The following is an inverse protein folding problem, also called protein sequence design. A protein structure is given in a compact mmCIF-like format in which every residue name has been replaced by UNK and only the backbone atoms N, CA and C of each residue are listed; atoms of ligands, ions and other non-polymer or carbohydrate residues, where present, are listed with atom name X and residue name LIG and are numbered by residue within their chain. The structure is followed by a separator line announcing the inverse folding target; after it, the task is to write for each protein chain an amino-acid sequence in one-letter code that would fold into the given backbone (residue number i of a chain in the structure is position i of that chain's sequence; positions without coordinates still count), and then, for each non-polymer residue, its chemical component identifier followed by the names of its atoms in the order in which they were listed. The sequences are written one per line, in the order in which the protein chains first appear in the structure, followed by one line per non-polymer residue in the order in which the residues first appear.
data_IF_102257770072
#
_entry.id   IF_102257770072
#
_cell.length_a   1.000
_cell.length_b   1.000
_cell.length_c   1.000
_cell.angle_alpha   90.00
_cell.angle_beta   90.00
_cell.angle_gamma   90.00
#
_symmetry.space_group_name_H-M   'P 1'
#
loop_
_entity.id
_entity.type
_entity.pdbx_description
1 polymer ?
#
# COMPACT_ATOMS: atom_id res chain seq x y z
N UNK A 1 27.99 -15.44 34.32
CA UNK A 1 27.56 -15.47 33.68
C UNK A 1 26.50 -14.16 33.04
N UNK A 2 25.91 -13.71 32.34
CA UNK A 2 25.70 -12.65 31.82
C UNK A 2 24.32 -12.14 32.82
N UNK A 3 23.56 -12.91 33.88
CA UNK A 3 22.87 -11.93 34.71
C UNK A 3 23.65 -11.45 36.13
N UNK A 4 24.96 -12.01 36.16
CA UNK A 4 26.01 -11.54 37.51
C UNK A 4 26.74 -10.34 36.20
N UNK A 5 27.03 -10.62 35.11
CA UNK A 5 28.14 -9.20 34.41
C UNK A 5 27.14 -7.89 34.48
N UNK A 6 26.32 -8.16 34.10
CA UNK A 6 24.87 -7.00 33.71
C UNK A 6 24.58 -5.60 35.24
N UNK A 7 24.90 -6.79 36.17
CA UNK A 7 25.22 -5.99 37.48
C UNK A 7 26.17 -4.70 38.01
N UNK A 8 27.25 -5.37 37.68
CA UNK A 8 28.68 -5.21 37.52
C UNK A 8 29.46 -4.89 36.76
N UNK A 9 29.42 -5.24 36.08
CA UNK A 9 30.33 -4.82 34.26
C UNK A 9 29.46 -3.30 33.76
N UNK A 10 30.01 -2.60 33.90
CA UNK A 10 29.37 -0.55 33.25
C UNK A 10 29.82 -0.97 32.02
N UNK A 11 30.68 -1.79 31.13
CA UNK A 11 30.32 -2.13 29.78
C UNK A 11 29.55 -3.27 29.26
N UNK A 12 28.41 -3.70 30.36
CA UNK A 12 27.50 -4.87 29.73
C UNK A 12 25.56 -3.99 30.44
N UNK A 13 26.32 -2.76 30.80
CA UNK A 13 25.33 -1.56 31.21
C UNK A 13 24.00 -1.71 29.81
N UNK A 14 22.76 -2.24 30.30
CA UNK A 14 21.61 -2.32 28.72
C UNK A 14 21.19 -0.99 28.10
N UNK A 15 21.52 -0.70 26.84
CA UNK A 15 20.73 0.49 26.84
C UNK A 15 19.49 0.67 26.63
N UNK A 16 18.33 -0.39 27.12
CA UNK A 16 17.56 0.18 27.71
C UNK A 16 16.75 -1.03 28.26
N UNK A 17 15.90 -0.46 29.45
CA UNK A 17 15.46 -1.15 30.66
C UNK A 17 16.35 -2.44 31.77
N UNK A 18 16.17 -2.72 32.95
CA UNK A 18 16.62 -2.65 34.12
C UNK A 18 17.59 -3.59 33.72
N UNK A 19 18.58 -3.00 34.95
CA UNK A 19 20.52 -3.91 34.97
C UNK A 19 19.85 -5.37 35.61
N UNK A 20 18.84 -5.92 35.82
CA UNK A 20 18.47 -7.20 36.93
C UNK A 20 17.80 -7.85 35.62
N UNK A 21 17.98 -9.61 34.96
CA UNK A 21 17.30 -9.97 34.44
C UNK A 21 16.77 -10.93 35.43
N UNK A 22 15.30 -10.88 34.90
CA UNK A 22 14.14 -11.83 35.19
C UNK A 22 14.47 -13.09 34.68
N UNK A 23 12.72 -13.85 34.59
CA UNK A 23 13.17 -15.06 34.27
C UNK A 23 13.23 -15.34 32.87
N UNK A 24 12.65 -14.27 32.03
CA UNK A 24 12.70 -14.37 30.70
C UNK A 24 14.33 -14.04 29.97
N UNK A 25 15.31 -13.30 30.57
CA UNK A 25 16.42 -13.16 30.25
C UNK A 25 16.49 -11.64 29.38
N UNK A 26 17.52 -11.72 29.00
CA UNK A 26 17.56 -10.52 28.04
C UNK A 26 17.19 -10.62 26.23
N UNK A 27 16.89 -9.13 26.20
CA UNK A 27 16.59 -9.35 24.58
C UNK A 27 17.67 -8.57 24.17
N UNK A 28 18.06 -8.76 22.40
CA UNK A 28 19.08 -7.81 21.77
C UNK A 28 17.64 -7.54 20.73
N UNK A 29 17.75 -5.91 20.27
CA UNK A 29 17.60 -5.79 19.16
C UNK A 29 18.14 -4.77 18.89
N UNK A 30 18.60 -5.12 17.26
CA UNK A 30 19.35 -4.36 16.43
C UNK A 30 18.65 -4.77 14.31
N UNK A 31 19.38 -3.31 14.04
CA UNK A 31 19.10 -3.12 12.65
C UNK A 31 20.85 -3.42 11.86
N UNK A 32 20.67 -4.52 10.85
CA UNK A 32 21.70 -4.62 9.54
C UNK A 32 21.27 -4.50 8.49
N UNK A 33 22.53 -4.80 7.07
CA UNK A 33 22.26 -5.12 6.20
C UNK A 33 21.67 -6.60 6.34
N UNK A 34 21.04 -6.18 4.88
CA UNK A 34 20.64 -8.21 4.72
C UNK A 34 21.42 -9.24 4.13
N UNK A 35 21.50 -9.75 5.07
CA UNK A 35 22.74 -11.23 4.83
C UNK A 35 22.12 -12.58 3.74
N UNK A 36 23.16 -12.62 2.66
CA UNK A 36 22.35 -13.59 1.98
C UNK A 36 23.58 -14.36 2.56
N UNK A 37 23.15 -15.75 2.91
CA UNK A 37 23.99 -17.11 3.02
C UNK A 37 23.47 -18.04 1.84
N UNK A 38 24.86 -18.12 1.02
CA UNK A 38 25.03 -18.45 -0.22
C UNK A 38 26.43 -19.60 -0.47
N UNK A 39 25.79 -20.84 -0.72
CA UNK A 39 26.80 -22.10 -0.85
C UNK A 39 27.14 -22.14 -1.77
N UNK A 40 29.02 -23.13 -2.05
CA UNK A 40 29.24 -23.31 -3.22
C UNK A 40 29.72 -24.65 -3.16
N UNK A 41 29.28 -25.53 -3.82
CA UNK A 41 29.72 -27.25 -3.77
C UNK A 41 30.78 -27.40 -5.11
N UNK A 42 31.57 -27.33 -4.68
CA UNK A 42 32.91 -28.06 -5.34
C UNK A 42 32.98 -29.66 -5.86
N UNK A 43 33.65 -29.54 -6.87
CA UNK A 43 33.78 -31.11 -7.88
C UNK A 43 35.02 -32.09 -6.87
N UNK A 44 35.28 -31.86 -5.78
CA UNK A 44 35.77 -32.51 -5.01
C UNK A 44 35.00 -32.88 -3.40
N UNK A 45 35.46 -33.81 -2.90
CA UNK A 45 35.09 -34.27 -1.55
C UNK A 45 36.57 -34.12 -0.38
N UNK A 46 37.32 -33.37 -1.51
CA UNK A 46 38.85 -32.81 -0.17
C UNK A 46 38.02 -31.50 0.17
N UNK A 47 37.34 -31.61 1.86
CA UNK A 47 37.48 -30.69 2.85
C UNK A 47 38.29 -29.18 2.52
N UNK A 48 39.70 -30.12 2.46
CA UNK A 48 40.72 -28.98 2.20
C UNK A 48 41.18 -28.12 1.23
N UNK A 49 40.66 -28.42 0.03
CA UNK A 49 40.28 -27.49 -0.85
C UNK A 49 39.18 -26.42 -0.28
N UNK A 50 38.21 -26.92 -0.01
CA UNK A 50 37.08 -25.53 0.72
C UNK A 50 37.58 -24.80 1.71
N UNK A 51 38.46 -25.22 2.55
CA UNK A 51 38.92 -24.53 3.18
C UNK A 51 39.86 -23.28 3.25
N UNK A 52 40.49 -24.16 2.40
CA UNK A 52 41.79 -22.82 1.74
C UNK A 52 40.98 -21.84 0.95
N UNK A 53 39.85 -22.38 0.09
CA UNK A 53 38.77 -21.47 -0.57
C UNK A 53 38.38 -20.50 0.34
N UNK A 54 37.65 -21.07 1.14
CA UNK A 54 36.59 -20.20 2.39
C UNK A 54 38.01 -18.94 3.01
N UNK A 55 39.12 -19.43 2.98
CA UNK A 55 40.21 -18.49 3.96
C UNK A 55 40.55 -17.47 2.80
N UNK A 56 40.50 -17.76 1.86
CA UNK A 56 41.17 -16.72 0.18
C UNK A 56 40.16 -15.69 -0.03
N UNK A 57 38.03 -16.51 0.16
CA UNK A 57 37.41 -15.21 0.16
C UNK A 57 36.96 -14.50 1.26
N UNK A 58 36.83 -15.03 2.56
CA UNK A 58 36.10 -14.36 3.99
C UNK A 58 37.03 -13.28 3.98
N UNK A 59 36.65 -12.09 4.52
CA UNK A 59 37.34 -10.86 4.95
C UNK A 59 38.24 -10.97 5.99
N UNK A 60 38.04 -12.06 7.34
CA UNK A 60 38.64 -11.99 8.19
C UNK A 60 40.13 -12.65 8.00
N UNK A 61 40.55 -12.72 6.59
CA UNK A 61 41.46 -14.06 6.28
C UNK A 61 42.15 -12.80 5.59
N UNK A 62 41.56 -11.39 4.92
CA UNK A 62 41.98 -10.27 3.69
C UNK A 62 41.37 -10.67 2.34
N UNK A 63 40.50 -11.61 2.49
CA UNK A 63 39.42 -12.18 1.47
C UNK A 63 38.52 -10.60 1.03
N UNK A 64 37.65 -10.74 0.40
CA UNK A 64 36.49 -9.45 -0.37
C UNK A 64 35.54 -9.26 1.29
N UNK A 65 35.66 -7.85 1.12
CA UNK A 65 35.11 -7.10 2.25
C UNK A 65 33.93 -8.08 2.62
N UNK A 66 32.81 -7.62 3.29
CA UNK A 66 31.82 -8.43 3.75
C UNK A 66 31.25 -9.69 3.38
N UNK A 67 32.53 -10.67 3.63
CA UNK A 67 32.73 -11.91 3.38
C UNK A 67 32.87 -12.84 3.91
N UNK A 68 31.75 -13.44 4.98
CA UNK A 68 32.07 -14.25 5.98
C UNK A 68 31.99 -15.85 5.46
N UNK A 69 33.15 -16.82 5.22
CA UNK A 69 33.10 -18.20 4.96
C UNK A 69 33.66 -19.17 5.85
N UNK A 70 33.35 -20.35 5.22
CA UNK A 70 33.92 -21.90 6.06
C UNK A 70 33.70 -22.50 4.93
N UNK A 71 35.12 -24.14 5.07
CA UNK A 71 34.76 -24.53 4.27
C UNK A 71 34.38 -25.84 5.34
N UNK A 72 33.39 -26.75 4.24
CA UNK A 72 32.66 -27.95 5.08
C UNK A 72 32.63 -29.05 3.96
N UNK A 73 32.48 -30.41 4.75
CA UNK A 73 32.31 -31.65 3.92
C UNK A 73 30.76 -32.00 4.22
N UNK A 74 29.47 -31.71 3.19
CA UNK A 74 28.37 -31.47 3.46
C UNK A 74 28.14 -33.04 2.31
N UNK A 75 27.60 -33.77 2.52
CA UNK A 75 26.96 -35.24 1.59
C UNK A 75 28.08 -35.37 0.66
N UNK A 76 29.52 -35.89 1.60
CA UNK A 76 30.68 -36.32 0.56
C UNK A 76 30.90 -35.22 -0.30
N UNK A 77 30.80 -34.34 -0.13
CA UNK A 77 31.15 -33.30 -1.39
C UNK A 77 32.10 -31.71 -0.13
N UNK A 78 32.98 -31.49 -0.94
CA UNK A 78 33.60 -30.01 -0.04
C UNK A 78 32.80 -28.93 -0.50
N UNK A 79 32.45 -27.83 0.54
CA UNK A 79 31.40 -26.99 -0.01
C UNK A 79 32.03 -25.87 0.63
N UNK A 80 31.95 -24.60 -0.10
CA UNK A 80 32.24 -23.77 0.54
C UNK A 80 31.62 -22.72 1.05
N UNK A 81 30.63 -22.86 2.60
CA UNK A 81 29.47 -21.95 2.75
C UNK A 81 29.93 -20.14 3.00
N UNK A 82 28.81 -19.83 2.73
CA UNK A 82 29.32 -18.65 2.94
C UNK A 82 28.53 -17.02 3.46
N UNK A 83 28.02 -15.95 4.23
CA UNK A 83 27.70 -15.71 4.52
C UNK A 83 27.96 -13.66 3.46
N UNK A 84 27.02 -13.35 3.03
CA UNK A 84 27.37 -12.09 2.33
C UNK A 84 26.64 -10.93 3.17
N UNK A 85 27.33 -10.40 4.37
CA UNK A 85 26.74 -9.49 5.32
C UNK A 85 26.47 -7.89 4.61
N UNK A 86 27.15 -7.43 3.47
CA UNK A 86 26.73 -6.61 2.86
C UNK A 86 26.45 -6.59 1.04
N UNK A 87 25.37 -7.10 0.76
CA UNK A 87 25.56 -7.46 -0.85
C UNK A 87 25.93 -6.26 -1.96
N UNK A 88 25.24 -5.18 -1.13
CA UNK A 88 25.33 -3.66 -2.15
C UNK A 88 27.12 -3.44 -2.48
N UNK A 89 27.94 -3.55 -1.34
CA UNK A 89 29.53 -3.74 -1.19
C UNK A 89 30.09 -4.59 -2.07
N UNK A 90 29.54 -6.18 -1.59
CA UNK A 90 30.49 -7.03 -2.28
C UNK A 90 29.61 -8.15 -3.09
N UNK A 91 29.03 -7.73 -4.39
CA UNK A 91 28.23 -8.43 -5.39
C UNK A 91 28.66 -10.23 -5.16
N UNK A 92 27.16 -10.59 -5.35
CA UNK A 92 26.95 -12.08 -5.64
C UNK A 92 27.72 -12.54 -6.51
N UNK A 93 27.91 -12.24 -7.83
CA UNK A 93 28.55 -12.59 -8.93
C UNK A 93 29.86 -12.54 -8.90
N UNK A 94 30.39 -11.60 -8.00
CA UNK A 94 31.75 -11.53 -7.56
C UNK A 94 32.97 -12.47 -6.55
N UNK A 95 31.59 -12.78 -5.37
CA UNK A 95 32.09 -13.52 -4.62
C UNK A 95 32.61 -15.09 -5.51
N UNK A 96 31.26 -15.63 -6.33
CA UNK A 96 31.10 -16.71 -6.93
C UNK A 96 32.33 -16.80 -8.15
N UNK A 97 32.61 -15.43 -8.53
CA UNK A 97 33.73 -15.62 -9.70
C UNK A 97 35.40 -15.85 -8.57
N UNK A 98 35.28 -14.92 -7.58
CA UNK A 98 36.28 -15.50 -6.57
C UNK A 98 36.52 -17.05 -6.22
N UNK A 99 35.36 -17.87 -5.61
CA UNK A 99 35.14 -19.31 -5.78
C UNK A 99 35.90 -19.84 -6.81
N UNK A 100 35.53 -19.55 -7.83
CA UNK A 100 35.75 -20.57 -9.06
C UNK A 100 37.40 -20.01 -9.51
N UNK A 101 37.40 -19.11 -8.84
CA UNK A 101 39.08 -18.99 -9.69
C UNK A 101 40.01 -19.46 -8.39
N UNK A 102 39.64 -19.21 -7.45
CA UNK A 102 40.11 -20.15 -6.23
C UNK A 102 40.24 -21.76 -6.33
N UNK A 103 38.98 -22.70 -7.18
CA UNK A 103 39.06 -23.96 -7.07
C UNK A 103 39.79 -24.18 -8.09
N UNK A 104 40.18 -23.22 -9.49
CA UNK A 104 40.18 -23.74 -10.82
C UNK A 104 41.79 -23.53 -10.31
N UNK A 105 42.62 -23.07 -9.08
CA UNK A 105 43.95 -22.96 -8.79
C UNK A 105 44.40 -24.33 -8.53
N UNK A 106 43.47 -24.66 -7.76
CA UNK A 106 43.59 -26.01 -7.36
C UNK A 106 42.84 -27.53 -8.07
N UNK A 107 42.63 -27.12 -9.26
CA UNK A 107 42.77 -28.77 -9.91
C UNK A 107 40.42 -28.58 -9.66
N UNK A 108 40.11 -28.17 -9.20
CA UNK A 108 38.67 -28.39 -8.71
C UNK A 108 37.77 -27.51 -9.70
N UNK A 109 36.64 -27.71 -9.33
CA UNK A 109 35.22 -26.17 -9.60
C UNK A 109 33.89 -26.70 -9.38
N UNK A 110 33.53 -25.44 -9.19
CA UNK A 110 32.13 -25.13 -8.85
C UNK A 110 31.21 -26.20 -9.73
N UNK A 111 30.44 -27.29 -9.02
CA UNK A 111 29.64 -27.83 -9.49
C UNK A 111 28.35 -26.79 -9.35
N UNK A 112 27.95 -26.70 -8.61
CA UNK A 112 26.47 -26.00 -8.11
C UNK A 112 26.44 -24.60 -7.05
N UNK A 113 25.68 -24.19 -6.83
CA UNK A 113 25.33 -23.44 -5.74
C UNK A 113 24.34 -23.55 -4.72
N UNK A 114 23.70 -22.60 -3.73
CA UNK A 114 22.82 -22.92 -3.27
C UNK A 114 22.00 -21.58 -1.81
N UNK A 115 21.39 -21.20 -2.15
CA UNK A 115 20.76 -20.15 -1.17
C UNK A 115 20.49 -20.49 -0.49
N UNK A 116 20.77 -20.33 0.88
CA UNK A 116 20.06 -20.70 2.30
C UNK A 116 19.28 -19.48 2.68
N UNK A 117 17.66 -19.70 2.30
CA UNK A 117 16.64 -19.07 2.88
C UNK A 117 16.03 -18.20 1.54
N UNK A 118 16.43 -16.56 2.19
CA UNK A 118 15.64 -15.55 1.34
C UNK A 118 17.35 -14.94 0.87
N UNK A 119 16.76 -14.39 -0.36
CA UNK A 119 17.56 -13.08 -0.91
C UNK A 119 17.13 -11.70 -1.43
N UNK A 120 17.59 -11.01 -1.19
CA UNK A 120 17.15 -9.14 -1.55
C UNK A 120 16.91 -9.08 -3.37
N UNK A 121 15.99 -9.18 -3.59
CA UNK A 121 15.77 -9.05 -5.57
C UNK A 121 16.67 -8.36 -6.01
N UNK A 122 17.56 -7.15 -5.74
CA UNK A 122 18.31 -6.76 -6.31
C UNK A 122 19.65 -7.28 -6.50
N UNK A 123 19.92 -8.47 -5.61
CA UNK A 123 21.38 -8.96 -5.42
C UNK A 123 20.88 -9.94 -6.85
N UNK A 124 20.04 -10.37 -6.85
CA UNK A 124 19.79 -11.13 -8.46
C UNK A 124 19.74 -10.44 -9.65
N UNK A 125 19.52 -9.21 -9.70
CA UNK A 125 19.44 -7.80 -10.65
C UNK A 125 20.89 -7.84 -10.78
N UNK A 126 21.49 -7.46 -9.98
CA UNK A 126 23.24 -7.10 -10.35
C UNK A 126 23.78 -8.40 -10.77
N UNK A 127 23.36 -9.52 -10.26
CA UNK A 127 24.18 -10.64 -10.51
C UNK A 127 23.94 -11.25 -12.53
N UNK A 128 22.39 -10.97 -12.56
CA UNK A 128 22.04 -11.01 -14.04
C UNK A 128 22.68 -10.14 -14.68
N UNK A 129 22.31 -8.62 -14.62
CA UNK A 129 22.98 -7.89 -15.44
C UNK A 129 24.44 -8.11 -15.48
N UNK A 130 25.31 -8.39 -14.62
CA UNK A 130 26.78 -8.56 -14.78
C UNK A 130 27.16 -10.30 -15.80
N UNK A 131 25.95 -11.45 -14.91
CA UNK A 131 26.66 -12.48 -16.02
C UNK A 131 26.09 -12.19 -17.55
N UNK A 132 24.95 -12.03 -17.95
CA UNK A 132 24.51 -11.70 -19.03
C UNK A 132 25.08 -10.53 -20.03
N UNK A 133 25.67 -9.26 -19.36
CA UNK A 133 25.84 -7.56 -20.02
C UNK A 133 25.15 -6.89 -20.58
N UNK A 134 24.04 -7.26 -19.36
CA UNK A 134 22.43 -6.01 -19.37
C UNK A 134 23.43 -4.71 -19.73
N UNK A 135 23.89 -4.21 -20.56
CA UNK A 135 24.05 -2.75 -20.76
C UNK A 135 22.46 -1.79 -20.13
N UNK A 136 23.10 -0.89 -19.38
CA UNK A 136 21.52 -0.01 -19.04
C UNK A 136 20.24 -0.23 -17.85
N UNK A 137 20.69 -2.27 -17.97
CA UNK A 137 19.37 -2.90 -17.35
C UNK A 137 19.08 -1.85 -15.86
N UNK A 138 17.75 -1.52 -16.04
CA UNK A 138 16.84 -1.48 -14.84
C UNK A 138 15.78 -2.25 -14.35
N UNK A 139 16.18 -2.17 -12.73
CA UNK A 139 15.01 -3.44 -12.41
C UNK A 139 13.48 -2.86 -12.70
N UNK A 140 13.04 -1.85 -13.33
CA UNK A 140 11.59 -1.39 -13.49
C UNK A 140 11.65 -1.61 -14.99
N UNK A 141 12.52 -2.57 -15.92
CA UNK A 141 12.17 -3.75 -17.04
C UNK A 141 11.51 -5.03 -17.07
N UNK A 142 11.91 -5.73 -15.50
CA UNK A 142 11.20 -7.07 -14.93
C UNK A 142 9.98 -6.35 -14.70
N UNK A 143 9.15 -7.73 -15.54
CA UNK A 143 7.55 -7.62 -15.66
C UNK A 143 7.05 -7.68 -14.21
N UNK A 144 7.08 -8.21 -13.48
CA UNK A 144 6.60 -9.02 -11.92
C UNK A 144 7.13 -7.65 -11.11
N UNK A 145 8.49 -6.86 -11.07
CA UNK A 145 8.59 -5.42 -10.89
C UNK A 145 7.22 -4.41 -10.97
N UNK A 146 7.41 -4.24 -12.51
CA UNK A 146 6.71 -3.49 -12.87
C UNK A 146 4.61 -3.57 -12.54
N UNK A 147 4.75 -4.94 -12.48
CA UNK A 147 3.29 -5.21 -12.03
C UNK A 147 3.27 -5.33 -10.57
N UNK A 148 3.73 -5.69 -9.52
CA UNK A 148 3.73 -5.33 -8.52
C UNK A 148 3.88 -3.38 -7.68
N UNK A 149 4.63 -2.98 -8.74
CA UNK A 149 4.44 -1.90 -8.50
C UNK A 149 2.93 -0.90 -9.29
N UNK A 150 2.54 -1.32 -10.19
CA UNK A 150 0.70 -1.11 -10.78
C UNK A 150 -0.06 -1.55 -9.47
N UNK A 151 -0.06 -2.83 -8.97
CA UNK A 151 -0.62 -3.05 -7.85
C UNK A 151 -0.91 -2.27 -6.70
N UNK A 152 0.58 -1.12 -6.42
CA UNK A 152 0.44 -0.88 -5.43
C UNK A 152 0.21 0.71 -5.09
N UNK A 153 0.37 0.84 -6.78
CA UNK A 153 -0.81 2.41 -7.27
C UNK A 153 -1.74 2.19 -6.92
N UNK A 154 -2.85 1.02 -7.32
CA UNK A 154 -4.39 0.83 -7.28
C UNK A 154 -4.50 0.69 -5.94
N UNK A 155 -3.66 0.26 -4.72
CA UNK A 155 -4.06 -0.17 -3.49
C UNK A 155 -4.42 1.50 -2.36
N UNK A 156 -4.83 1.35 -1.22
CA UNK A 156 -4.88 2.34 -0.34
C UNK A 156 -3.88 3.14 -0.18
N UNK A 157 -2.55 2.46 0.44
CA UNK A 157 -1.25 2.73 0.33
C UNK A 157 -1.00 3.74 -0.82
N UNK A 158 -1.02 3.51 -1.91
CA UNK A 158 -0.59 3.95 -3.37
C UNK A 158 -1.78 5.57 -3.17
N UNK A 159 -2.95 5.16 -3.09
CA UNK A 159 -3.65 6.65 -3.27
C UNK A 159 -2.91 7.34 -1.92
N UNK A 160 -2.82 7.18 -1.05
CA UNK A 160 -2.42 7.92 0.01
C UNK A 160 -1.11 9.05 0.09
N UNK A 161 -0.09 7.93 -1.03
CA UNK A 161 1.45 8.48 -1.74
C UNK A 161 0.87 9.58 -2.50
N UNK A 162 -0.30 9.00 -3.38
CA UNK A 162 -0.52 9.65 -4.51
C UNK A 162 -0.81 11.38 -4.36
N UNK A 163 -2.10 10.92 -2.96
CA UNK A 163 -2.81 12.61 -2.43
C UNK A 163 -1.37 13.24 -2.16
N UNK A 164 -0.31 12.86 -1.37
CA UNK A 164 0.27 13.91 -0.67
C UNK A 164 1.68 14.44 -2.08
N UNK A 165 1.54 13.49 -3.15
CA UNK A 165 2.76 14.21 -4.17
C UNK A 165 2.53 15.43 -4.27
N UNK A 166 3.55 16.20 -5.19
CA UNK A 166 3.31 17.77 -5.52
C UNK A 166 2.43 17.64 -7.30
N UNK A 167 1.31 16.72 -7.25
CA UNK A 167 0.76 16.48 -8.62
C UNK A 167 -0.47 17.35 -8.74
N UNK A 168 -1.62 17.17 -9.52
CA UNK A 168 -2.53 18.00 -9.48
C UNK A 168 -3.57 16.82 -9.07
N UNK A 169 -3.53 15.98 -9.21
CA UNK A 169 -4.39 14.34 -9.45
C UNK A 169 -3.53 12.87 -8.63
N UNK A 170 -4.11 12.71 -7.65
CA UNK A 170 -5.79 12.76 -7.57
C UNK A 170 -5.33 14.17 -6.58
N UNK A 171 -6.42 14.37 -6.20
CA UNK A 171 -6.65 15.47 -5.33
C UNK A 171 -8.38 15.01 -4.45
N UNK A 172 -8.78 17.27 -3.77
CA UNK A 172 -9.87 16.58 -2.81
C UNK A 172 -11.21 15.67 -3.06
N UNK A 173 -11.13 15.50 -4.56
CA UNK A 173 -12.95 14.72 -5.00
C UNK A 173 -12.44 13.08 -4.77
N UNK A 174 -11.06 12.73 -5.05
CA UNK A 174 -10.34 11.69 -5.01
C UNK A 174 -10.47 11.02 -3.52
N UNK A 175 -10.20 11.75 -3.12
CA UNK A 175 -10.13 12.00 -1.13
C UNK A 175 -11.45 11.57 -0.97
N UNK A 176 -12.35 12.49 -1.15
CA UNK A 176 -13.52 12.29 -1.00
C UNK A 176 -14.45 11.14 -1.02
N UNK A 177 -14.58 10.68 -2.33
CA UNK A 177 -14.84 9.67 -2.98
C UNK A 177 -14.15 8.46 -2.26
N UNK A 178 -13.33 8.49 -1.80
CA UNK A 178 -12.47 7.27 -1.13
C UNK A 178 -12.94 7.28 -0.08
N UNK A 179 -13.18 8.21 0.85
CA UNK A 179 -14.20 8.21 2.52
C UNK A 179 -15.14 7.84 2.21
N UNK A 180 -15.66 7.86 1.15
CA UNK A 180 -17.21 7.61 1.11
C UNK A 180 -17.48 6.02 0.50
N UNK A 181 -16.36 5.15 0.07
CA UNK A 181 -16.27 4.06 -0.48
C UNK A 181 -15.48 3.38 1.04
N UNK A 182 -14.44 3.82 1.82
CA UNK A 182 -14.85 3.52 3.36
C UNK A 182 -15.84 3.30 3.86
N UNK A 183 -16.63 4.41 4.12
CA UNK A 183 -18.51 4.48 4.72
C UNK A 183 -18.94 3.31 4.39
N UNK A 184 -18.81 3.04 3.25
CA UNK A 184 -19.68 2.22 2.60
C UNK A 184 -19.48 0.57 3.08
N UNK A 185 -18.16 0.19 3.00
CA UNK A 185 -17.55 -1.00 3.18
C UNK A 185 -17.59 -0.75 4.96
N UNK A 186 -17.80 0.03 5.79
CA UNK A 186 -18.42 -0.11 7.37
C UNK A 186 -19.78 -0.44 7.44
N UNK A 187 -20.48 0.10 6.64
CA UNK A 187 -22.10 -0.38 6.72
C UNK A 187 -22.07 -1.87 6.24
N UNK A 188 -21.73 -2.21 5.29
CA UNK A 188 -21.77 -3.26 4.72
C UNK A 188 -21.26 -4.43 6.01
N UNK A 189 -19.80 -3.69 6.70
CA UNK A 189 -19.54 -4.73 7.59
C UNK A 189 -20.79 -4.91 8.57
N UNK A 190 -21.27 -3.97 8.99
CA UNK A 190 -22.40 -3.80 10.15
C UNK A 190 -22.93 -4.12 9.72
N UNK A 191 -24.11 -4.99 8.42
CA UNK A 191 -24.92 -5.59 7.81
C UNK A 191 -24.42 -6.68 7.63
N UNK A 192 -23.40 -6.99 7.47
CA UNK A 192 -22.88 -9.23 7.27
C UNK A 192 -22.81 -9.41 8.59
N UNK A 193 -22.04 -8.68 9.96
CA UNK A 193 -22.07 -9.02 11.43
C UNK A 193 -23.48 -9.46 12.10
N UNK A 194 -24.23 -8.43 11.56
CA UNK A 194 -26.10 -8.39 12.24
C UNK A 194 -26.43 -9.57 11.19
N UNK A 195 -26.06 -10.34 10.41
CA UNK A 195 -26.81 -11.63 9.81
C UNK A 195 -26.37 -12.55 10.35
N UNK A 196 -27.42 -13.60 10.25
CA UNK A 196 -27.59 -14.79 10.88
C UNK A 196 -27.21 -14.79 12.54
N UNK A 197 -27.47 -13.81 12.93
CA UNK A 197 -27.65 -13.79 14.55
C UNK A 197 -29.09 -14.22 15.19
N UNK A 198 -29.29 -14.81 15.85
CA UNK A 198 -30.41 -15.51 16.32
C UNK A 198 -31.40 -13.84 17.38
N UNK A 199 -30.57 -13.34 17.63
CA UNK A 199 -31.20 -11.96 18.51
C UNK A 199 -31.95 -10.81 17.65
N UNK A 200 -31.07 -10.76 16.24
CA UNK A 200 -31.34 -9.91 15.43
C UNK A 200 -32.36 -10.84 13.77
N UNK A 201 -33.25 -11.82 14.08
CA UNK A 201 -33.70 -12.24 12.95
C UNK A 201 -34.86 -11.78 12.37
N UNK A 202 -35.04 -10.53 13.02
CA UNK A 202 -36.38 -9.57 12.66
C UNK A 202 -35.78 -8.78 11.60
N UNK A 203 -34.48 -8.03 11.37
CA UNK A 203 -33.58 -7.49 10.58
C UNK A 203 -32.74 -8.00 9.38
N UNK A 204 -32.62 -9.16 9.03
CA UNK A 204 -32.10 -10.48 8.48
C UNK A 204 -32.29 -9.57 7.19
N UNK A 205 -33.99 -9.60 6.54
CA UNK A 205 -33.78 -9.22 5.13
C UNK A 205 -33.66 -7.81 5.14
N UNK A 206 -33.75 -6.94 5.81
CA UNK A 206 -33.21 -5.46 5.90
C UNK A 206 -31.55 -5.28 5.58
N UNK A 207 -30.90 -6.46 6.91
CA UNK A 207 -29.70 -5.77 6.50
C UNK A 207 -29.33 -6.95 5.47
N UNK A 208 -29.45 -7.75 4.90
CA UNK A 208 -29.20 -8.21 3.51
C UNK A 208 -28.94 -7.48 2.38
N UNK A 209 -30.27 -6.53 2.15
CA UNK A 209 -30.76 -5.27 1.35
C UNK A 209 -29.80 -4.26 1.21
N UNK A 210 -29.49 -4.10 2.83
CA UNK A 210 -28.53 -2.86 3.17
C UNK A 210 -26.91 -3.11 2.87
N UNK A 211 -26.69 -4.64 3.24
CA UNK A 211 -25.11 -5.10 2.62
C UNK A 211 -25.11 -4.75 1.15
N UNK A 212 -26.03 -5.48 0.35
CA UNK A 212 -26.29 -5.61 -1.07
C UNK A 212 -25.71 -3.90 -1.68
N UNK A 213 -26.59 -3.39 -1.19
CA UNK A 213 -26.89 -1.56 -1.69
C UNK A 213 -24.87 -1.12 -1.26
N UNK A 214 -25.04 -1.53 0.17
CA UNK A 214 -24.02 -0.54 0.28
C UNK A 214 -22.58 -1.04 -0.16
N UNK A 215 -22.30 -2.68 -0.77
CA UNK A 215 -21.25 -2.87 -1.58
C UNK A 215 -21.13 -2.55 -2.55
N UNK A 216 -22.66 -2.00 -3.56
CA UNK A 216 -22.88 -1.73 -4.65
C UNK A 216 -22.34 -0.33 -4.70
N UNK A 217 -22.47 0.67 -3.38
CA UNK A 217 -22.17 2.01 -3.48
C UNK A 217 -20.81 2.08 -3.29
N UNK A 218 -19.91 1.35 -2.49
CA UNK A 218 -18.39 1.13 -2.54
C UNK A 218 -18.08 1.24 -3.40
N UNK A 219 -18.30 0.13 -4.39
CA UNK A 219 -18.43 -0.53 -5.59
C UNK A 219 -17.90 0.95 -6.87
N UNK A 220 -18.90 1.71 -6.36
CA UNK A 220 -19.21 2.79 -7.62
C UNK A 220 -18.13 3.74 -6.61
N UNK A 221 -18.17 3.91 -5.39
CA UNK A 221 -17.29 5.02 -4.86
C UNK A 221 -15.79 4.80 -5.03
N UNK A 222 -15.33 3.68 -5.20
CA UNK A 222 -14.37 2.90 -5.26
C UNK A 222 -13.57 3.83 -7.21
N UNK A 223 -14.60 3.58 -7.62
CA UNK A 223 -14.55 3.89 -8.78
C UNK A 223 -14.49 4.85 -9.40
N UNK A 224 -15.23 5.80 -8.61
CA UNK A 224 -15.54 7.42 -8.98
C UNK A 224 -14.15 8.53 -8.38
N UNK A 225 -13.11 7.55 -7.25
CA UNK A 225 -11.67 8.14 -7.16
C UNK A 225 -10.88 8.17 -8.22
N UNK A 226 -10.98 7.49 -9.10
CA UNK A 226 -10.16 7.54 -10.65
C UNK A 226 -10.91 8.30 -11.51
N UNK A 227 -12.24 8.16 -11.59
CA UNK A 227 -12.79 8.92 -12.61
C UNK A 227 -12.66 10.83 -12.47
N UNK A 228 -12.59 10.86 -11.00
CA UNK A 228 -11.81 12.28 -10.72
C UNK A 228 -10.79 12.53 -10.88
N UNK A 229 -10.26 11.77 -10.80
CA UNK A 229 -8.58 12.01 -11.37
C UNK A 229 -8.91 12.61 -13.25
N UNK A 230 -9.66 11.48 -13.60
CA UNK A 230 -9.50 11.41 -14.73
C UNK A 230 -10.16 12.82 -15.54
N UNK A 231 -11.03 13.13 -15.27
CA UNK A 231 -12.16 13.90 -15.28
C UNK A 231 -11.50 15.68 -15.45
N UNK A 232 -10.39 15.92 -14.19
CA UNK A 232 -9.62 16.87 -13.96
C UNK A 232 -8.55 16.98 -15.00
N UNK A 233 -7.93 16.03 -15.46
CA UNK A 233 -6.98 15.74 -16.47
C UNK A 233 -7.39 15.90 -17.75
N UNK A 234 -8.53 15.42 -17.96
CA UNK A 234 -9.67 16.10 -19.10
C UNK A 234 -10.15 17.46 -19.13
N UNK A 235 -10.07 18.09 -17.99
CA UNK A 235 -10.33 19.29 -18.46
C UNK A 235 -8.82 20.17 -18.76
N UNK A 236 -7.92 20.03 -17.69
CA UNK A 236 -6.72 20.07 -18.34
C UNK A 236 -5.78 19.95 -19.50
N UNK A 237 -6.42 19.27 -20.29
CA UNK A 237 -5.84 18.42 -21.70
C UNK A 237 -6.69 19.28 -22.45
N UNK A 238 -8.10 19.37 -22.26
CA UNK A 238 -8.62 20.06 -23.22
C UNK A 238 -8.56 21.85 -23.13
N UNK A 239 -8.20 22.52 -22.04
CA UNK A 239 -7.29 23.41 -21.75
C UNK A 239 -6.27 23.79 -22.07
N UNK A 240 -5.44 23.06 -22.80
CA UNK A 240 -3.86 23.23 -23.56
C UNK A 240 -4.20 22.83 -25.07
N UNK A 241 -5.73 22.77 -25.57
CA UNK A 241 -5.82 23.10 -27.02
C UNK A 241 -5.35 24.22 -27.67
N UNK A 242 -5.12 23.96 -29.22
CA UNK A 242 -4.48 25.45 -29.53
C UNK A 242 -5.47 26.09 -29.76
N UNK A 243 -5.24 27.66 -30.63
CA UNK A 243 -6.34 28.37 -30.33
C UNK A 243 -6.32 30.01 -31.27
N UNK A 244 -5.51 28.87 -32.51
CA UNK A 244 -4.93 30.02 -33.18
C UNK A 244 -5.50 30.47 -34.22
N UNK A 245 -6.84 29.59 -34.66
CA UNK A 245 -7.68 30.09 -35.53
C UNK A 245 -9.08 29.84 -35.10
N UNK A 246 -10.26 30.69 -35.63
CA UNK A 246 -11.28 30.31 -35.28
C UNK A 246 -12.07 29.54 -34.66
N UNK A 247 -11.40 28.61 -35.58
CA UNK A 247 -12.44 27.08 -35.81
C UNK A 247 -11.27 26.48 -34.35
N UNK A 248 -10.27 26.64 -34.48
CA UNK A 248 -9.52 26.07 -33.45
C UNK A 248 -9.95 26.36 -31.62
N UNK A 249 -10.49 27.80 -31.89
CA UNK A 249 -11.06 28.52 -30.53
C UNK A 249 -12.51 28.16 -30.40
N UNK A 250 -13.36 27.55 -31.32
CA UNK A 250 -14.59 27.21 -31.11
C UNK A 250 -14.37 25.76 -30.57
N UNK A 251 -13.41 24.89 -31.23
CA UNK A 251 -13.45 23.45 -30.69
C UNK A 251 -12.81 23.49 -29.59
N UNK A 252 -11.71 24.16 -29.56
CA UNK A 252 -11.11 24.17 -27.33
C UNK A 252 -12.27 24.84 -26.54
N UNK A 253 -13.21 25.77 -27.22
CA UNK A 253 -14.26 26.78 -26.22
C UNK A 253 -15.66 25.08 -26.09
N UNK A 254 -15.51 23.99 -26.71
CA UNK A 254 -16.94 23.41 -26.87
C UNK A 254 -16.12 21.73 -26.26
N UNK A 255 -14.53 21.62 -25.96
CA UNK A 255 -13.91 21.05 -25.14
C UNK A 255 -13.85 20.94 -24.04
N UNK A 256 -13.77 22.33 -23.45
CA UNK A 256 -13.60 22.53 -22.58
C UNK A 256 -14.90 22.90 -21.59
N UNK A 257 -15.56 23.05 -22.44
CA UNK A 257 -17.60 22.74 -21.72
C UNK A 257 -17.87 21.42 -21.55
N UNK A 258 -17.28 20.58 -22.65
CA UNK A 258 -18.18 19.28 -22.58
C UNK A 258 -17.49 18.75 -21.42
N UNK A 259 -15.72 18.89 -21.05
CA UNK A 259 -15.05 18.50 -19.60
C UNK A 259 -15.29 19.00 -19.03
N UNK A 260 -15.89 20.48 -18.41
CA UNK A 260 -16.12 21.14 -17.13
C UNK A 260 -17.66 20.09 -17.07
N UNK A 261 -18.73 19.48 -17.32
CA UNK A 261 -19.47 18.74 -17.28
C UNK A 261 -19.50 17.60 -16.57
N UNK A 262 -18.45 16.67 -17.65
CA UNK A 262 -18.02 15.57 -16.75
C UNK A 262 -17.19 15.65 -15.66
N UNK A 263 -16.82 17.07 -15.29
CA UNK A 263 -15.76 16.96 -14.18
C UNK A 263 -17.00 17.58 -12.98
N UNK A 264 -18.16 17.97 -13.12
CA UNK A 264 -18.81 18.76 -12.55
C UNK A 264 -19.90 17.39 -12.30
N UNK A 265 -20.59 16.75 -12.59
CA UNK A 265 -20.99 15.35 -12.64
C UNK A 265 -20.67 13.75 -11.88
N UNK A 266 -19.17 13.84 -12.20
CA UNK A 266 -18.74 13.14 -11.53
C UNK A 266 -18.59 13.44 -9.74
N UNK A 267 -18.59 14.84 -9.11
CA UNK A 267 -18.37 14.70 -7.83
C UNK A 267 -19.58 14.88 -7.40
N UNK A 268 -20.99 15.38 -7.66
CA UNK A 268 -22.31 15.43 -8.04
C UNK A 268 -22.39 13.72 -7.48
N UNK A 269 -22.22 12.68 -8.22
CA UNK A 269 -22.14 11.32 -8.29
C UNK A 269 -21.98 10.93 -6.73
N UNK A 270 -20.48 11.46 -6.60
CA UNK A 270 -20.13 11.21 -5.02
C UNK A 270 -20.90 11.62 -3.84
N UNK A 271 -21.69 13.39 -4.30
CA UNK A 271 -21.99 13.20 -3.15
C UNK A 271 -23.61 12.85 -2.84
N UNK A 272 -24.60 11.83 -3.64
CA UNK A 272 -25.64 11.35 -3.95
C UNK A 272 -25.27 10.30 -3.55
N UNK A 273 -24.38 9.30 -3.70
CA UNK A 273 -24.08 7.90 -3.16
C UNK A 273 -23.43 8.27 -1.91
N UNK A 274 -22.43 9.40 -1.39
CA UNK A 274 -22.33 9.70 -0.16
C UNK A 274 -23.53 9.63 0.73
N UNK A 275 -24.68 10.96 0.18
CA UNK A 275 -26.04 11.15 0.95
C UNK A 275 -26.49 9.57 1.54
N UNK A 276 -26.54 8.56 0.44
CA UNK A 276 -27.31 7.25 0.40
C UNK A 276 -26.37 6.48 1.28
N UNK A 277 -25.09 6.15 1.17
CA UNK A 277 -24.17 5.86 2.51
C UNK A 277 -24.53 5.75 3.57
N UNK A 278 -24.68 7.37 3.95
CA UNK A 278 -24.98 7.62 5.25
C UNK A 278 -26.75 7.56 5.75
N UNK A 279 -27.55 7.48 4.85
CA UNK A 279 -28.74 6.79 4.84
C UNK A 279 -28.64 5.52 5.63
N UNK A 280 -28.05 4.21 5.16
CA UNK A 280 -27.47 3.38 5.48
C UNK A 280 -26.97 2.89 6.31
N UNK A 281 -25.86 4.03 6.79
CA UNK A 281 -25.58 3.87 8.11
C UNK A 281 -26.17 4.57 9.32
N UNK A 282 -27.38 5.03 9.01
CA UNK A 282 -27.83 5.19 10.09
C UNK A 282 -29.25 4.19 10.42
N UNK A 283 -29.60 3.79 9.01
CA UNK A 283 -30.34 2.46 9.12
C UNK A 283 -29.50 1.16 10.10
N UNK A 284 -28.51 1.37 9.55
CA UNK A 284 -27.43 -0.13 10.31
C UNK A 284 -27.37 0.01 11.81
N UNK A 285 -26.86 1.63 12.00
CA UNK A 285 -27.03 1.83 13.64
C UNK A 285 -27.89 1.44 14.24
N UNK A 286 -29.50 2.09 13.93
CA UNK A 286 -30.97 1.59 14.49
C UNK A 286 -30.91 0.36 14.88
N UNK A 287 -30.37 -0.14 13.53
CA UNK A 287 -31.73 -1.86 13.82
C UNK A 287 -30.28 -2.89 13.96
N UNK A 288 -28.84 -2.46 13.56
CA UNK A 288 -28.06 -3.22 13.36
C UNK A 288 -27.57 -4.07 14.95
N UNK A 289 -26.46 -4.55 15.06
CA UNK A 289 -25.65 -5.34 15.44
C UNK A 289 -24.82 -4.44 16.91
N UNK A 290 -25.48 -4.58 18.08
CA UNK A 290 -24.94 -3.22 19.37
C UNK A 290 -23.14 -3.12 19.10
N UNK A 291 -22.64 -4.18 18.30
CA UNK A 291 -21.40 -4.22 19.07
C UNK A 291 -20.24 -3.68 17.86
N UNK A 292 -21.52 -3.33 16.70
CA UNK A 292 -20.62 -2.33 15.99
C UNK A 292 -21.22 -1.48 15.63
N UNK A 293 -22.12 -0.88 16.52
CA UNK A 293 -22.41 1.02 16.85
C UNK A 293 -21.34 1.79 16.67
N UNK A 294 -20.28 1.30 16.91
CA UNK A 294 -18.79 2.34 16.53
C UNK A 294 -18.54 2.32 15.02
N UNK A 295 -18.78 1.34 14.61
CA UNK A 295 -18.35 1.07 12.85
C UNK A 295 -19.83 1.75 12.06
N UNK A 296 -21.00 1.51 12.68
CA UNK A 296 -21.70 2.25 12.06
C UNK A 296 -22.06 3.93 12.27
N UNK A 297 -21.53 4.59 13.10
CA UNK A 297 -21.21 5.65 13.47
C UNK A 297 -20.20 6.65 12.59
N UNK A 298 -19.16 5.75 12.48
CA UNK A 298 -17.84 5.65 11.79
C UNK A 298 -18.20 6.43 10.33
N UNK A 299 -19.20 4.83 10.12
CA UNK A 299 -19.40 5.41 8.27
C UNK A 299 -20.26 6.31 8.61
N UNK A 300 -20.85 6.65 9.02
CA UNK A 300 -21.86 7.55 8.71
C UNK A 300 -21.06 9.35 8.59
N UNK A 301 -20.01 9.29 9.63
CA UNK A 301 -19.20 10.62 9.78
C UNK A 301 -18.71 10.46 8.58
N UNK A 302 -17.75 9.71 7.79
CA UNK A 302 -17.23 9.50 6.88
C UNK A 302 -17.82 10.04 5.39
N UNK A 303 -19.29 9.45 5.68
CA UNK A 303 -20.07 9.79 4.37
C UNK A 303 -20.26 11.19 4.38
N UNK A 304 -20.62 11.60 5.71
CA UNK A 304 -20.55 12.79 5.83
C UNK A 304 -19.83 13.95 5.16
N UNK A 305 -18.79 13.63 6.00
CA UNK A 305 -17.57 14.45 5.14
C UNK A 305 -17.48 14.29 4.03
N UNK A 306 -17.40 13.38 3.43
CA UNK A 306 -17.32 12.58 1.80
C UNK A 306 -18.74 13.18 0.74
N UNK A 307 -19.66 13.84 1.41
CA UNK A 307 -20.63 14.41 1.06
C UNK A 307 -20.08 16.48 0.95
N UNK A 308 -19.93 16.49 2.12
CA UNK A 308 -19.84 17.93 1.91
C UNK A 308 -18.31 18.34 1.59
N UNK A 309 -17.24 17.95 1.06
CA UNK A 309 -15.87 17.72 0.25
C UNK A 309 -16.58 17.71 -0.98
N UNK A 310 -17.05 16.45 -1.82
CA UNK A 310 -17.62 16.20 -2.97
C UNK A 310 -18.58 17.47 -3.07
N UNK A 311 -19.05 18.04 -2.21
CA UNK A 311 -20.54 19.35 -2.79
C UNK A 311 -19.33 20.21 -2.56
N UNK A 312 -18.08 20.69 -2.01
CA UNK A 312 -17.43 21.77 -2.62
C UNK A 312 -16.76 21.69 -3.69
N UNK A 313 -16.68 20.35 -4.51
CA UNK A 313 -16.08 20.20 -5.77
C UNK A 313 -17.00 20.77 -6.86
N UNK A 314 -18.48 20.19 -6.21
CA UNK A 314 -19.42 20.48 -7.45
C UNK A 314 -19.52 21.92 -7.33
N UNK A 315 -19.10 22.63 -6.53
CA UNK A 315 -20.04 24.23 -6.61
C UNK A 315 -18.86 24.92 -6.85
N UNK A 316 -17.64 24.77 -6.61
CA UNK A 316 -16.10 24.99 -7.65
C UNK A 316 -16.49 24.62 -9.26
N UNK A 317 -16.35 23.49 -9.43
CA UNK A 317 -17.13 23.77 -11.07
C UNK A 317 -18.52 24.39 -11.59
N UNK A 318 -19.26 24.71 -10.57
CA UNK A 318 -20.56 25.17 -11.04
C UNK A 318 -20.13 26.65 -11.19
N UNK A 319 -19.23 27.30 -10.06
CA UNK A 319 -18.67 28.88 -10.44
C UNK A 319 -18.08 28.75 -11.86
N UNK A 320 -17.25 28.21 -11.98
CA UNK A 320 -16.38 28.22 -13.56
C UNK A 320 -17.18 27.82 -14.70
N UNK A 321 -18.71 27.13 -14.60
CA UNK A 321 -18.70 26.83 -15.81
C UNK A 321 -19.61 27.91 -16.30
N UNK A 322 -19.58 27.37 -17.68
CA UNK A 322 -19.96 28.69 -18.79
C UNK A 322 -21.34 28.09 -18.98
N UNK A 323 -22.17 27.24 -19.01
CA UNK A 323 -23.22 26.81 -18.58
C UNK A 323 -23.73 27.14 -17.33
N UNK A 324 -25.09 27.94 -17.58
CA UNK A 324 -25.32 28.62 -16.12
C UNK A 324 -26.66 27.99 -15.92
N UNK A 325 -27.38 27.22 -16.91
CA UNK A 325 -28.32 26.38 -16.86
C UNK A 325 -27.71 25.27 -16.14
N UNK A 326 -27.00 24.74 -16.79
CA UNK A 326 -26.25 23.20 -16.26
C UNK A 326 -25.76 23.60 -14.33
N UNK A 327 -25.02 24.46 -14.43
CA UNK A 327 -24.35 24.99 -13.31
C UNK A 327 -25.93 25.19 -12.36
N UNK A 328 -26.95 25.85 -12.48
CA UNK A 328 -27.97 25.90 -11.78
C UNK A 328 -28.68 24.36 -11.43
N UNK A 329 -28.77 23.46 -12.11
CA UNK A 329 -29.22 22.59 -12.38
C UNK A 329 -28.21 21.32 -11.08
N UNK A 330 -26.50 21.51 -11.46
CA UNK A 330 -25.79 20.60 -10.25
C UNK A 330 -26.84 21.65 -8.70
N UNK A 331 -26.25 23.00 -8.69
CA UNK A 331 -26.85 23.56 -7.17
C UNK A 331 -27.86 23.20 -6.49
N UNK A 332 -29.20 23.12 -7.48
CA UNK A 332 -30.21 22.35 -6.92
C UNK A 332 -30.13 21.00 -6.88
N UNK A 333 -29.44 20.19 -7.46
CA UNK A 333 -29.39 18.61 -7.03
C UNK A 333 -28.44 18.74 -6.07
N UNK A 334 -27.65 19.19 -5.79
CA UNK A 334 -26.79 19.34 -4.23
C UNK A 334 -26.76 19.51 -3.27
N UNK A 335 -27.87 20.36 -3.40
CA UNK A 335 -29.48 21.24 -1.62
C UNK A 335 -29.96 20.15 -1.73
N UNK A 336 -30.69 19.15 -2.73
CA UNK A 336 -31.34 18.42 -2.06
C UNK A 336 -30.88 17.51 -1.83
N UNK A 337 -29.68 16.36 -2.23
CA UNK A 337 -29.01 15.74 -1.82
C UNK A 337 -28.25 15.91 -0.52
N UNK A 338 -27.79 17.50 0.21
CA UNK A 338 -27.47 17.80 1.18
C UNK A 338 -28.62 17.59 2.15
N UNK A 339 -29.40 18.00 2.05
CA UNK A 339 -30.83 18.23 2.74
C UNK A 339 -30.95 16.39 3.38
N UNK A 340 -31.12 15.56 2.10
CA UNK A 340 -31.43 14.36 2.79
C UNK A 340 -29.98 13.77 3.80
N UNK A 341 -28.76 13.89 3.30
CA UNK A 341 -27.58 13.88 4.20
C UNK A 341 -27.78 14.38 5.53
N UNK A 342 -28.33 15.70 5.80
CA UNK A 342 -28.55 16.41 6.84
C UNK A 342 -29.43 15.34 7.97
N UNK A 343 -30.14 14.92 7.09
CA UNK A 343 -31.99 14.16 8.00
C UNK A 343 -31.12 12.80 8.22
N UNK A 344 -30.50 12.51 7.59
CA UNK A 344 -29.96 11.16 7.50
C UNK A 344 -28.82 10.85 9.17
N UNK A 345 -27.95 12.24 9.13
CA UNK A 345 -27.25 12.90 10.26
C UNK A 345 -27.46 12.67 11.30
N UNK A 346 -28.74 13.62 11.76
CA UNK A 346 -29.54 13.86 12.47
C UNK A 346 -30.08 12.41 13.20
N UNK A 347 -30.59 11.38 12.34
CA UNK A 347 -30.97 10.46 12.97
C UNK A 347 -29.40 9.57 13.35
N UNK A 348 -29.22 9.44 12.97
CA UNK A 348 -27.78 8.70 13.55
C UNK A 348 -27.62 9.65 14.83
N UNK A 349 -27.03 10.77 15.06
CA UNK A 349 -26.98 10.96 16.06
C UNK A 349 -27.82 10.65 17.33
N UNK A 350 -29.17 10.82 16.89
CA UNK A 350 -30.31 10.47 17.96
C UNK A 350 -29.75 8.79 18.41
N UNK A 351 -30.03 7.99 16.93
CA UNK A 351 -29.57 6.70 17.35
C UNK A 351 -28.71 6.41 18.55
N UNK A 352 -27.41 6.95 18.04
CA UNK A 352 -26.16 6.73 19.33
C UNK A 352 -26.55 7.36 20.86
N UNK A 353 -27.14 8.87 20.55
CA UNK A 353 -27.57 8.96 22.29
C UNK A 353 -28.31 8.13 22.55
N UNK A 354 -29.57 7.23 22.12
CA UNK A 354 -30.19 6.16 22.62
C UNK A 354 -29.86 5.26 22.72
N UNK A 355 -29.19 4.14 21.88
CA UNK A 355 -28.20 3.15 22.11
C UNK A 355 -27.16 2.80 22.86
N UNK A 356 -26.71 3.85 22.78
CA UNK A 356 -25.21 3.92 23.65
C UNK A 356 -24.49 5.18 24.72
N UNK A 357 -25.67 6.12 24.32
CA UNK A 357 -25.44 7.37 25.16
C UNK A 357 -24.33 8.15 25.43
N UNK A 358 -24.23 8.33 23.45
CA UNK A 358 -22.87 8.89 22.83
C UNK A 358 -23.57 10.03 22.27
N UNK A 359 -23.00 10.94 22.60
CA UNK A 359 -22.99 12.20 21.81
C UNK A 359 -22.00 12.93 20.92
N UNK A 360 -22.22 12.85 19.40
CA UNK A 360 -21.19 12.98 18.48
C UNK A 360 -21.78 14.75 18.06
#
# INVERSE_FOLDING_TARGET
GLRQAILSDPDRSPDFGPSRLGKAGATVIGARASLIAYNVYLSTDDVRVAKDIARAVRQSSGGLPYVKALGLEVESRAQVSMNLTDHTQTPLHEVMERVRSEAKKQGASSERSELVGLIPQGALFDAAAWYLQLEGFRPDQVLEVRLQEARRENSAEGLLERLAAATPTPGGGSAAAYAGAMAAGLVTMVARLTIGKKKYADVQVRMQAIATEASTLQASLSRLVEEDAQAFEAVLAASRLLKDTEAQAAARKAAVERATHLAADVPLQVARNAARVLELAADAAATGIASALSDAASAGLLAGACLRAAGLNVLVNAKSAGDRKAAATWETTLAEVRQRGEQAEARLARTLGERAGLGL
#
